data_IF_067506159226
#
_entry.id   IF_067506159226
#
_cell.length_a   1.000
_cell.length_b   1.000
_cell.length_c   1.000
_cell.angle_alpha   90.00
_cell.angle_beta   90.00
_cell.angle_gamma   90.00
#
_symmetry.space_group_name_H-M   'P 1'
#
loop_
_entity.id
_entity.type
_entity.pdbx_description
1 polymer ?
#
# COMPACT_ATOMS: atom_id res chain seq x y z
N UNK A 1 -23.10 24.08 4.45
CA UNK A 1 -22.34 22.96 3.79
C UNK A 1 -23.18 22.05 2.59
N UNK A 2 -23.60 23.07 1.68
CA UNK A 2 -23.36 21.93 0.14
C UNK A 2 -22.31 22.12 -0.82
N UNK A 3 -21.49 22.50 -0.08
CA UNK A 3 -20.45 23.23 -0.98
C UNK A 3 -19.15 22.01 -1.22
N UNK A 4 -19.07 21.40 -0.85
CA UNK A 4 -18.74 19.76 -0.79
C UNK A 4 -18.90 18.18 -1.08
N UNK A 5 -19.89 18.59 -1.64
CA UNK A 5 -20.60 17.26 -2.78
C UNK A 5 -21.01 17.54 -4.16
N UNK A 6 -20.39 18.23 -4.62
CA UNK A 6 -20.70 18.66 -5.98
C UNK A 6 -19.75 18.81 -6.79
N UNK A 7 -18.10 18.54 -5.89
CA UNK A 7 -16.90 19.04 -6.69
C UNK A 7 -16.34 17.49 -7.08
N UNK A 8 -16.80 16.42 -6.36
CA UNK A 8 -16.05 14.90 -6.52
C UNK A 8 -16.52 14.38 -7.32
N UNK A 9 -18.07 14.09 -7.80
CA UNK A 9 -18.57 12.83 -8.38
C UNK A 9 -19.32 13.60 -9.36
N UNK A 10 -18.98 13.07 -10.83
CA UNK A 10 -19.60 14.01 -11.74
C UNK A 10 -21.17 13.04 -11.69
N UNK A 11 -22.10 14.20 -11.71
CA UNK A 11 -23.24 13.83 -11.17
C UNK A 11 -23.74 13.13 -12.09
N UNK A 12 -24.50 11.98 -11.67
CA UNK A 12 -24.94 10.73 -12.72
C UNK A 12 -26.54 11.61 -12.15
N UNK A 13 -27.39 10.41 -12.92
CA UNK A 13 -28.60 10.60 -13.58
C UNK A 13 -29.21 10.34 -11.69
N UNK A 14 -28.60 9.18 -10.94
CA UNK A 14 -29.54 8.59 -10.02
C UNK A 14 -28.96 8.95 -8.45
N UNK A 15 -28.82 10.43 -8.14
CA UNK A 15 -28.22 10.85 -6.78
C UNK A 15 -28.65 10.11 -5.99
N UNK A 16 -29.64 9.10 -5.63
CA UNK A 16 -29.84 8.26 -4.57
C UNK A 16 -28.72 7.37 -4.38
N UNK A 17 -28.73 6.21 -5.60
CA UNK A 17 -28.17 5.24 -5.92
C UNK A 17 -26.64 5.43 -5.58
N UNK A 18 -26.21 6.80 -5.87
CA UNK A 18 -25.12 7.29 -5.43
C UNK A 18 -24.26 7.69 -4.05
N UNK A 19 -25.88 8.19 -3.38
CA UNK A 19 -25.54 8.22 -1.99
C UNK A 19 -25.10 6.81 -1.44
N UNK A 20 -26.19 5.97 -1.97
CA UNK A 20 -26.27 4.41 -0.90
C UNK A 20 -24.79 4.04 -1.39
N UNK A 21 -24.16 4.28 -2.54
CA UNK A 21 -22.99 3.65 -2.35
C UNK A 21 -22.03 4.40 -1.88
N UNK A 22 -21.90 5.85 -1.51
CA UNK A 22 -21.15 6.25 -1.25
C UNK A 22 -21.21 5.56 0.19
N UNK A 23 -22.51 5.88 1.17
CA UNK A 23 -22.29 5.54 2.32
C UNK A 23 -22.22 4.10 2.66
N UNK A 24 -22.31 2.83 1.57
CA UNK A 24 -21.48 1.64 1.78
C UNK A 24 -20.42 1.39 1.73
N UNK A 25 -19.30 2.27 0.83
CA UNK A 25 -18.08 2.31 1.09
C UNK A 25 -17.05 2.52 2.67
N UNK A 26 -17.93 3.84 3.19
CA UNK A 26 -17.78 3.89 4.66
C UNK A 26 -17.98 3.32 5.53
N UNK A 27 -19.41 3.11 5.64
CA UNK A 27 -19.66 1.57 6.24
C UNK A 27 -18.30 0.44 6.33
N UNK A 28 -18.05 -0.16 4.78
CA UNK A 28 -17.04 -0.85 4.79
C UNK A 28 -15.35 -0.33 5.36
N UNK A 29 -15.37 1.06 5.01
CA UNK A 29 -13.76 1.38 5.36
C UNK A 29 -13.94 1.70 6.81
N UNK A 30 -14.92 1.95 7.87
CA UNK A 30 -15.05 2.33 9.28
C UNK A 30 -14.96 0.51 9.67
N UNK A 31 -16.09 -0.64 9.13
CA UNK A 31 -15.26 -1.89 9.20
C UNK A 31 -13.91 -2.09 9.63
N UNK A 32 -13.07 -2.00 8.74
CA UNK A 32 -12.04 -2.13 8.48
C UNK A 32 -11.20 -1.00 9.70
N UNK A 33 -11.39 -0.33 10.23
CA UNK A 33 -10.78 0.29 10.80
C UNK A 33 -10.21 1.37 10.62
N UNK A 34 -10.43 1.96 9.30
CA UNK A 34 -9.68 3.11 8.74
C UNK A 34 -9.95 3.89 8.58
N UNK A 35 -11.45 4.81 8.85
CA UNK A 35 -12.16 5.60 9.04
C UNK A 35 -13.46 5.34 10.55
N UNK A 36 -13.64 6.39 10.96
CA UNK A 36 -14.83 6.43 12.04
C UNK A 36 -15.95 7.79 11.97
N UNK A 37 -17.15 7.36 12.64
CA UNK A 37 -17.94 8.17 12.35
C UNK A 37 -18.31 8.43 13.68
N UNK A 38 -18.92 10.11 14.13
CA UNK A 38 -19.18 10.83 15.11
C UNK A 38 -20.40 11.30 15.06
N UNK A 39 -21.54 11.34 15.40
CA UNK A 39 -22.38 12.38 15.41
C UNK A 39 -21.94 13.73 16.30
N UNK A 40 -21.95 14.59 15.63
CA UNK A 40 -22.18 16.05 16.30
C UNK A 40 -23.29 16.97 15.96
N UNK A 41 -23.24 17.91 16.71
CA UNK A 41 -24.57 18.79 16.53
C UNK A 41 -23.97 19.97 16.31
N UNK A 42 -24.43 20.38 15.17
CA UNK A 42 -24.02 21.94 14.72
C UNK A 42 -24.98 22.53 15.29
N UNK A 43 -24.52 23.62 16.65
CA UNK A 43 -25.00 24.47 16.50
C UNK A 43 -25.87 25.41 15.59
N UNK A 44 -25.66 25.52 14.50
CA UNK A 44 -25.83 26.69 13.51
C UNK A 44 -26.84 25.96 12.72
N UNK A 45 -27.36 24.73 12.74
CA UNK A 45 -28.43 23.89 12.26
C UNK A 45 -29.78 23.12 13.06
N UNK A 46 -29.33 22.60 13.93
CA UNK A 46 -30.26 21.97 15.89
C UNK A 46 -30.57 21.03 14.95
N UNK A 47 -29.10 19.92 14.31
CA UNK A 47 -29.53 19.07 13.76
C UNK A 47 -28.27 18.63 13.76
N UNK A 48 -28.17 16.92 14.40
CA UNK A 48 -27.22 16.03 14.27
C UNK A 48 -26.41 15.53 13.08
N UNK A 49 -25.42 15.88 12.68
CA UNK A 49 -24.87 15.41 11.34
C UNK A 49 -23.23 14.22 11.95
N UNK A 50 -23.62 13.69 10.97
CA UNK A 50 -22.93 12.27 10.80
C UNK A 50 -21.12 12.82 10.25
N UNK A 51 -20.16 12.93 10.69
CA UNK A 51 -19.16 13.24 10.26
C UNK A 51 -18.11 11.99 10.51
N UNK A 52 -17.33 11.63 9.12
CA UNK A 52 -16.76 10.56 8.86
C UNK A 52 -14.98 10.96 8.55
N UNK A 53 -14.22 10.95 9.66
CA UNK A 53 -12.83 10.60 10.01
C UNK A 53 -11.73 9.73 9.86
N UNK A 54 -10.96 10.19 9.36
CA UNK A 54 -9.38 9.18 8.89
C UNK A 54 -9.14 8.86 10.47
N UNK A 55 -9.39 7.62 10.88
CA UNK A 55 -8.87 6.97 12.01
C UNK A 55 -7.57 6.47 12.02
N UNK A 56 -6.92 6.05 10.89
CA UNK A 56 -5.44 5.86 10.74
C UNK A 56 -4.69 6.07 9.26
N UNK A 57 -3.79 6.86 9.12
CA UNK A 57 -3.04 7.14 7.39
C UNK A 57 -3.19 5.72 7.33
N UNK A 58 -3.33 5.46 5.70
CA UNK A 58 -3.44 4.40 4.68
C UNK A 58 -2.54 3.60 4.84
N UNK A 59 -1.23 4.57 4.75
CA UNK A 59 0.25 3.57 4.90
C UNK A 59 0.51 3.26 6.15
N UNK A 60 -0.01 3.02 6.98
CA UNK A 60 0.11 2.48 8.35
C UNK A 60 -0.53 1.20 8.20
N UNK A 61 -1.43 0.78 7.71
CA UNK A 61 -2.44 -0.74 7.49
C UNK A 61 -1.44 -1.75 6.82
N UNK A 62 -1.11 -2.59 7.80
CA UNK A 62 -0.08 -3.90 7.72
C UNK A 62 -1.54 -4.73 6.97
N UNK A 63 -0.47 -4.73 5.64
CA UNK A 63 -0.77 -5.92 4.66
C UNK A 63 -0.15 -7.58 4.91
N UNK A 64 -0.76 -8.91 4.60
CA UNK A 64 -0.22 -9.93 5.20
C UNK A 64 -0.09 -10.14 3.86
N UNK A 65 1.12 -10.87 3.35
CA UNK A 65 1.54 -11.66 2.41
C UNK A 65 1.62 -13.15 2.77
N UNK A 66 0.92 -13.88 2.00
CA UNK A 66 1.27 -15.36 1.86
C UNK A 66 1.85 -15.76 0.42
N UNK A 67 2.89 -16.30 0.71
CA UNK A 67 3.75 -16.55 -0.30
C UNK A 67 3.40 -18.30 -0.84
N UNK A 68 3.43 -19.08 -1.74
CA UNK A 68 3.90 -20.23 -1.58
C UNK A 68 5.24 -20.60 -2.04
N UNK A 69 6.18 -21.74 -1.24
CA UNK A 69 7.22 -22.42 -0.71
C UNK A 69 7.99 -22.00 -2.41
N UNK A 70 7.62 -22.18 -3.63
CA UNK A 70 8.11 -22.22 -4.86
C UNK A 70 9.03 -21.10 -5.12
N UNK A 71 7.29 -19.72 -5.04
CA UNK A 71 7.96 -18.64 -5.16
C UNK A 71 8.92 -18.26 -3.74
N UNK A 72 8.86 -18.55 -2.32
CA UNK A 72 9.85 -17.88 -1.71
C UNK A 72 11.27 -18.38 -2.01
N UNK A 73 11.44 -20.14 -2.64
CA UNK A 73 12.57 -20.37 -2.75
C UNK A 73 12.97 -19.42 -4.16
N UNK A 74 12.60 -19.27 -4.71
CA UNK A 74 13.23 -18.27 -6.46
C UNK A 74 13.68 -17.02 -5.67
N UNK A 75 12.41 -16.24 -4.83
CA UNK A 75 12.95 -15.13 -4.24
C UNK A 75 14.47 -14.86 -3.23
N UNK A 76 14.74 -15.91 -2.12
CA UNK A 76 15.71 -16.25 -1.96
C UNK A 76 17.03 -16.36 -2.36
N UNK A 77 17.06 -17.80 -3.78
CA UNK A 77 18.26 -17.26 -4.64
C UNK A 77 18.14 -16.18 -5.60
N UNK A 78 17.29 -15.64 -5.82
CA UNK A 78 17.91 -14.53 -6.27
C UNK A 78 18.48 -13.49 -5.63
N UNK A 79 18.21 -13.30 -4.44
CA UNK A 79 18.97 -12.26 -3.42
C UNK A 79 20.28 -13.13 -2.49
N UNK A 80 20.27 -14.39 -2.77
CA UNK A 80 21.45 -14.52 -2.23
C UNK A 80 22.41 -14.80 -3.33
N UNK A 81 22.41 -15.20 -4.66
CA UNK A 81 23.17 -14.49 -5.99
C UNK A 81 23.57 -13.38 -5.76
N UNK A 82 22.74 -12.81 -5.81
CA UNK A 82 23.00 -11.20 -5.90
C UNK A 82 23.91 -10.89 -4.63
N UNK A 83 23.72 -10.97 -3.23
CA UNK A 83 24.43 -10.62 -2.27
C UNK A 83 25.96 -11.71 -2.08
N UNK A 84 25.71 -12.66 -3.18
CA UNK A 84 27.36 -13.71 -3.44
C UNK A 84 28.11 -12.64 -4.46
N UNK A 85 27.30 -12.24 -5.89
CA UNK A 85 28.21 -11.31 -5.96
C UNK A 85 28.80 -9.87 -5.67
N UNK A 86 28.05 -9.60 -4.72
CA UNK A 86 28.71 -7.73 -4.27
C UNK A 86 29.51 -8.15 -2.68
N UNK A 87 29.17 -9.47 -2.59
CA UNK A 87 30.24 -9.98 -0.89
C UNK A 87 29.80 -9.56 0.15
N UNK A 88 28.20 -9.90 -0.12
CA UNK A 88 27.84 -9.45 1.46
C UNK A 88 26.98 -10.51 2.00
N UNK A 89 27.34 -11.62 2.41
CA UNK A 89 26.86 -12.67 3.23
C UNK A 89 25.26 -12.54 4.49
N UNK A 90 25.81 -11.41 5.16
CA UNK A 90 24.99 -10.80 5.87
C UNK A 90 23.40 -10.84 5.77
N UNK A 91 23.56 -10.12 3.88
CA UNK A 91 22.66 -10.00 3.66
C UNK A 91 21.50 -11.39 2.77
N UNK A 92 22.19 -12.80 3.30
CA UNK A 92 21.23 -13.47 2.84
C UNK A 92 19.78 -14.22 3.22
N UNK A 93 18.99 -14.98 2.47
CA UNK A 93 17.34 -14.81 2.68
C UNK A 93 17.31 -15.87 2.74
N UNK A 94 16.61 -16.97 3.96
CA UNK A 94 15.94 -18.13 4.53
C UNK A 94 14.23 -17.97 3.51
N UNK A 95 14.13 -18.91 2.51
CA UNK A 95 13.02 -19.02 2.24
C UNK A 95 11.93 -19.59 2.90
N UNK A 96 11.99 -19.95 3.96
CA UNK A 96 11.04 -20.48 5.15
C UNK A 96 10.67 -19.07 5.78
N UNK A 97 11.13 -17.68 5.91
CA UNK A 97 11.64 -16.48 6.51
C UNK A 97 12.06 -15.13 5.94
N UNK A 98 10.99 -15.02 4.79
CA UNK A 98 10.80 -14.21 4.29
C UNK A 98 10.50 -12.33 4.62
N UNK A 99 11.11 -11.62 4.70
CA UNK A 99 10.62 -10.00 5.59
C UNK A 99 10.76 -9.75 4.38
N UNK A 100 10.42 -8.07 5.03
CA UNK A 100 9.89 -7.01 4.23
C UNK A 100 11.63 -6.43 3.73
N UNK A 101 12.56 -6.81 4.57
CA UNK A 101 13.82 -6.04 3.95
C UNK A 101 14.12 -6.68 2.65
N UNK A 102 13.71 -8.07 2.70
CA UNK A 102 14.17 -8.91 1.56
C UNK A 102 13.11 -8.42 -0.02
N UNK A 103 11.80 -8.08 0.52
CA UNK A 103 11.29 -7.86 -0.64
C UNK A 103 11.75 -6.26 -1.20
N UNK A 104 12.47 -5.65 -0.08
CA UNK A 104 12.92 -4.53 -0.50
C UNK A 104 14.58 -4.45 -1.21
N UNK A 105 15.39 -5.61 -0.80
CA UNK A 105 16.43 -6.22 -1.65
C UNK A 105 16.32 -6.45 -2.93
N UNK A 106 14.95 -7.24 -3.45
CA UNK A 106 14.42 -7.72 -4.65
C UNK A 106 14.08 -6.24 -5.28
N UNK A 107 13.33 -5.51 -5.06
CA UNK A 107 13.24 -4.17 -5.86
C UNK A 107 14.34 -3.32 -5.80
N UNK A 108 15.43 -3.34 -5.32
CA UNK A 108 16.71 -2.93 -5.46
C UNK A 108 17.42 -3.28 -6.61
N UNK A 109 18.06 -4.80 -6.36
CA UNK A 109 18.49 -5.59 -7.26
C UNK A 109 17.84 -5.49 -8.32
N UNK A 110 16.55 -5.29 -8.78
CA UNK A 110 15.62 -5.10 -9.89
C UNK A 110 16.11 -3.52 -10.91
N UNK A 111 16.12 -2.93 -9.98
CA UNK A 111 16.14 -1.41 -10.04
C UNK A 111 17.96 -1.27 -10.89
N UNK A 112 18.66 -1.91 -10.19
CA UNK A 112 19.75 -1.71 -10.32
C UNK A 112 20.46 -2.48 -11.40
N UNK A 113 19.68 -4.08 -12.17
CA UNK A 113 19.58 -4.07 -13.59
C UNK A 113 18.83 -3.18 -14.59
N UNK A 114 17.74 -2.65 -14.19
CA UNK A 114 17.38 -2.00 -14.95
C UNK A 114 17.63 -0.40 -15.37
N UNK A 115 18.67 0.14 -14.95
CA UNK A 115 19.44 1.00 -14.66
C UNK A 115 20.76 1.03 -15.01
N UNK A 116 20.92 0.18 -15.16
CA UNK A 116 22.40 -0.06 -16.24
C UNK A 116 23.47 -0.90 -15.83
N UNK A 117 23.50 -1.57 -14.31
CA UNK A 117 24.49 -2.32 -13.14
C UNK A 117 25.47 -1.48 -13.59
N UNK A 118 26.40 -2.10 -12.66
CA UNK A 118 27.70 -1.39 -12.79
C UNK A 118 28.60 -1.06 -13.81
N UNK A 119 28.65 -0.19 -14.96
CA UNK A 119 29.79 0.02 -16.01
C UNK A 119 30.27 -1.16 -15.88
N UNK A 120 30.59 -2.37 -16.61
CA UNK A 120 31.72 -3.18 -16.41
C UNK A 120 33.07 -2.16 -17.01
N UNK A 121 33.84 -1.67 -16.14
CA UNK A 121 35.11 -1.85 -16.29
C UNK A 121 36.13 -2.18 -17.25
N UNK A 122 36.03 -1.35 -18.61
CA UNK A 122 36.41 -1.62 -19.75
C UNK A 122 37.64 -1.98 -19.70
N UNK A 123 37.83 -3.43 -20.07
CA UNK A 123 39.98 -3.68 -20.52
C UNK A 123 40.32 -3.22 -21.10
N UNK A 124 41.29 -1.80 -20.29
CA UNK A 124 41.66 -1.07 -21.33
C UNK A 124 43.49 -1.36 -20.52
N UNK A 125 44.02 -2.24 -21.02
CA UNK A 125 45.79 -2.23 -21.48
C UNK A 125 46.69 -2.06 -20.37
#
# INVERSE_FOLDING_TARGET
MEDNFQALVLVTIEKDNDRAAVLCALESLEKYEIIKCAEVEVEEEAKNKKIWTLLRPLESMPQNLELPQDLAGMMATVINEFSTAIGRRDSYCDPTQITQENVRDLIFITNFYLNGGPEEDDKKH
#
